data_IF_868645848881
#
_entry.id   IF_868645848881
#
_cell.length_a   1.000
_cell.length_b   1.000
_cell.length_c   1.000
_cell.angle_alpha   90.00
_cell.angle_beta   90.00
_cell.angle_gamma   90.00
#
_symmetry.space_group_name_H-M   'P 1'
#
loop_
_entity.id
_entity.type
_entity.pdbx_description
1 polymer ?
#
# COMPACT_ATOMS: atom_id res chain seq x y z
N UNK A 1 -14.88 51.82 -27.60
CA UNK A 1 -13.74 52.40 -26.82
C UNK A 1 -13.97 52.94 -25.38
N UNK A 2 -12.83 52.58 -24.62
CA UNK A 2 -11.87 51.73 -25.04
C UNK A 2 -11.47 51.17 -23.50
N UNK A 3 -11.06 49.64 -23.41
CA UNK A 3 -9.63 49.01 -23.23
C UNK A 3 -8.44 49.72 -22.77
N UNK A 4 -7.93 49.48 -21.06
CA UNK A 4 -6.88 49.55 -20.87
C UNK A 4 -6.97 48.79 -19.24
N UNK A 5 -6.44 47.69 -18.95
CA UNK A 5 -5.15 47.11 -18.92
C UNK A 5 -4.05 47.06 -18.06
N UNK A 6 -4.01 46.62 -16.89
CA UNK A 6 -3.21 45.98 -16.43
C UNK A 6 -2.93 45.54 -14.73
N UNK A 7 -2.42 44.00 -14.90
CA UNK A 7 -1.23 43.45 -13.54
C UNK A 7 -1.70 43.56 -12.00
N UNK A 8 -1.67 42.31 -11.78
CA UNK A 8 -0.84 41.91 -10.97
C UNK A 8 -1.08 41.66 -9.46
N UNK A 9 -0.83 40.31 -9.26
CA UNK A 9 -0.47 39.17 -8.39
C UNK A 9 -0.44 38.05 -7.97
N UNK A 10 0.11 37.10 -7.94
CA UNK A 10 0.24 35.84 -7.35
C UNK A 10 0.30 35.89 -6.04
N UNK A 11 -0.68 35.11 -5.46
CA UNK A 11 -0.44 33.99 -4.22
C UNK A 11 -0.70 32.71 -4.28
N UNK A 12 0.76 32.32 -4.90
CA UNK A 12 0.82 30.36 -4.82
C UNK A 12 0.93 31.03 -3.13
N UNK A 13 0.48 30.18 -1.94
CA UNK A 13 1.47 30.02 -0.57
C UNK A 13 1.51 28.72 -1.10
N UNK A 14 2.69 28.55 -2.00
CA UNK A 14 3.95 27.63 -1.39
C UNK A 14 4.15 27.15 -0.15
N UNK A 15 3.11 26.33 0.24
CA UNK A 15 3.84 25.33 1.41
C UNK A 15 4.53 24.47 1.08
N UNK A 16 6.15 24.94 0.75
CA UNK A 16 7.28 24.28 0.59
C UNK A 16 7.24 23.71 1.70
N UNK A 17 7.18 22.26 1.57
CA UNK A 17 8.05 21.21 2.43
C UNK A 17 9.10 21.03 2.46
N UNK A 18 9.77 21.56 3.33
CA UNK A 18 11.58 21.67 3.72
C UNK A 18 11.71 20.47 3.94
N UNK A 19 12.73 20.37 2.91
CA UNK A 19 13.61 19.09 2.51
C UNK A 19 14.29 18.89 3.56
N UNK A 20 15.02 19.03 4.52
CA UNK A 20 15.94 19.78 5.23
C UNK A 20 16.45 18.15 5.52
N UNK A 21 17.93 17.80 5.87
CA UNK A 21 18.65 16.47 5.70
C UNK A 21 18.01 15.63 7.08
N UNK A 22 17.31 14.49 7.05
CA UNK A 22 16.78 13.54 7.86
C UNK A 22 17.94 12.68 8.27
N UNK A 23 18.98 12.58 9.51
CA UNK A 23 19.58 11.76 9.59
C UNK A 23 18.82 10.66 10.14
N UNK A 24 19.27 9.60 9.06
CA UNK A 24 18.89 8.11 9.42
C UNK A 24 19.94 7.43 10.08
N UNK A 25 19.83 6.78 11.84
CA UNK A 25 21.21 6.51 12.33
C UNK A 25 20.97 5.13 11.72
N UNK A 26 22.29 4.99 11.08
CA UNK A 26 22.69 3.53 10.64
C UNK A 26 22.53 2.68 11.84
N UNK A 27 21.53 1.71 12.06
CA UNK A 27 21.33 0.77 13.31
C UNK A 27 21.44 -0.32 12.33
N UNK A 28 22.21 -0.98 11.66
CA UNK A 28 21.94 -2.18 11.17
C UNK A 28 21.01 -3.36 11.79
N UNK A 29 20.38 -3.97 10.15
CA UNK A 29 19.39 -4.76 10.67
C UNK A 29 18.15 -4.57 10.08
N UNK A 30 17.51 -5.20 9.11
CA UNK A 30 16.79 -5.23 7.89
C UNK A 30 15.12 -5.12 8.52
N UNK A 31 14.73 -4.33 8.50
CA UNK A 31 13.27 -4.11 9.20
C UNK A 31 12.17 -4.42 8.56
N UNK A 32 11.24 -5.44 8.48
CA UNK A 32 10.04 -5.45 7.60
C UNK A 32 8.92 -4.77 7.96
N UNK A 33 8.37 -4.29 6.89
CA UNK A 33 6.87 -3.06 7.41
C UNK A 33 6.06 -3.62 6.45
N UNK A 34 4.61 -4.31 6.41
CA UNK A 34 3.63 -4.29 5.97
C UNK A 34 2.61 -3.11 5.62
N UNK A 35 2.82 -2.81 4.90
CA UNK A 35 1.92 -1.12 3.88
C UNK A 35 1.05 -0.69 4.43
N UNK A 36 1.31 0.13 4.76
CA UNK A 36 0.08 1.35 5.41
C UNK A 36 0.75 3.16 5.30
N UNK A 37 0.03 3.58 4.39
CA UNK A 37 0.52 4.54 3.78
C UNK A 37 0.79 5.73 5.08
N UNK A 38 1.89 6.22 5.26
CA UNK A 38 2.12 7.65 5.85
C UNK A 38 3.45 8.00 5.66
N UNK A 39 3.97 9.47 5.12
CA UNK A 39 4.85 9.96 4.83
C UNK A 39 6.01 9.89 4.51
N UNK A 40 7.26 10.60 4.43
CA UNK A 40 8.37 10.03 3.29
C UNK A 40 9.17 9.05 3.53
N UNK A 41 9.29 7.93 3.48
CA UNK A 41 9.94 6.92 3.28
C UNK A 41 10.07 6.31 1.59
N UNK A 42 11.34 6.51 1.56
CA UNK A 42 11.89 5.78 0.12
C UNK A 42 10.53 4.38 0.25
N UNK A 43 10.00 5.17 -1.41
CA UNK A 43 8.65 3.73 -1.41
C UNK A 43 9.08 2.74 -1.47
N UNK A 44 9.02 1.79 -0.46
CA UNK A 44 8.89 0.32 -1.18
C UNK A 44 7.64 -0.01 -1.26
N UNK A 45 7.66 -0.42 -2.68
CA UNK A 45 6.44 -0.86 -2.92
C UNK A 45 6.34 -2.51 -2.63
N UNK A 46 4.84 -2.86 -1.95
CA UNK A 46 4.18 -4.19 -1.79
C UNK A 46 4.57 -4.98 -2.48
N UNK A 47 5.16 -5.93 -2.07
CA UNK A 47 5.87 -7.28 -2.16
C UNK A 47 5.39 -8.63 -2.48
N UNK A 48 3.77 -8.77 -2.38
CA UNK A 48 2.91 -9.12 -2.89
C UNK A 48 1.93 -9.02 -4.29
N UNK A 49 1.54 -8.03 -4.61
CA UNK A 49 1.16 -7.74 -5.62
C UNK A 49 2.41 -7.14 -6.73
N UNK A 50 3.28 -6.88 -6.41
CA UNK A 50 4.57 -6.51 -7.03
C UNK A 50 5.49 -7.85 -7.35
N UNK A 51 5.29 -8.47 -6.42
CA UNK A 51 6.23 -9.58 -6.42
C UNK A 51 5.77 -10.63 -8.44
N UNK A 52 4.38 -10.79 -8.28
CA UNK A 52 4.20 -10.82 -9.67
C UNK A 52 4.35 -9.92 -11.18
N UNK A 53 4.46 -8.68 -10.35
CA UNK A 53 4.68 -7.19 -11.85
C UNK A 53 6.03 -7.39 -11.38
N UNK A 54 6.70 -7.78 -12.39
CA UNK A 54 7.93 -7.76 -13.18
C UNK A 54 8.21 -6.46 -13.00
N UNK A 55 9.03 -5.61 -12.28
CA UNK A 55 9.53 -4.17 -11.80
C UNK A 55 9.74 -3.30 -13.31
N UNK A 56 10.36 -4.25 -14.02
CA UNK A 56 10.34 -3.56 -15.45
C UNK A 56 9.26 -3.31 -16.45
N UNK A 57 8.74 -4.12 -16.20
CA UNK A 57 7.21 -4.15 -16.83
C UNK A 57 5.97 -2.71 -15.79
N UNK A 58 6.41 -2.70 -14.85
CA UNK A 58 5.86 -1.32 -13.78
C UNK A 58 6.24 -0.30 -13.94
N UNK A 59 7.63 -0.13 -14.88
CA UNK A 59 8.39 0.94 -14.88
C UNK A 59 7.58 1.73 -16.25
N UNK A 60 7.39 0.58 -17.12
CA UNK A 60 7.05 0.95 -18.65
C UNK A 60 5.47 0.94 -18.79
N UNK A 61 5.14 0.98 -17.67
CA UNK A 61 3.28 0.97 -17.78
C UNK A 61 3.44 2.67 -16.97
N UNK A 62 4.21 3.11 -16.16
CA UNK A 62 4.36 4.16 -15.67
C UNK A 62 4.76 5.50 -16.53
N UNK A 63 5.92 5.06 -17.59
CA UNK A 63 6.09 5.67 -18.83
C UNK A 63 5.25 5.85 -19.76
N UNK A 64 4.27 4.52 -20.15
CA UNK A 64 2.86 4.31 -21.09
C UNK A 64 1.59 5.92 -20.52
N UNK A 65 1.68 5.31 -19.12
CA UNK A 65 0.71 6.40 -18.37
C UNK A 65 1.17 8.02 -18.59
N UNK A 66 2.38 8.04 -18.11
CA UNK A 66 2.67 9.73 -18.55
C UNK A 66 2.45 10.04 -20.31
N UNK A 67 2.65 9.31 -21.04
CA UNK A 67 2.60 9.37 -22.36
C UNK A 67 1.24 9.91 -22.74
N UNK A 68 0.26 8.60 -22.24
CA UNK A 68 -1.01 9.03 -22.40
C UNK A 68 -1.75 10.30 -21.62
N UNK A 69 -0.83 10.54 -20.62
CA UNK A 69 -1.37 11.86 -19.72
C UNK A 69 -1.05 13.44 -20.55
N UNK A 70 -0.11 12.95 -21.36
CA UNK A 70 0.37 14.31 -22.16
C UNK A 70 0.06 14.11 -23.99
N UNK A 71 -1.07 13.22 -23.92
CA UNK A 71 -1.74 13.17 -25.32
C UNK A 71 -0.38 12.37 -26.29
N UNK A 72 0.67 11.88 -25.71
CA UNK A 72 1.40 11.14 -26.59
C UNK A 72 1.07 9.75 -26.74
N UNK A 73 0.95 8.68 -27.93
CA UNK A 73 1.08 7.39 -28.34
C UNK A 73 1.92 6.92 -26.87
N UNK A 74 0.97 5.85 -25.84
CA UNK A 74 1.94 4.79 -25.36
C UNK A 74 3.14 3.98 -26.12
N UNK A 75 4.11 3.91 -25.67
CA UNK A 75 4.81 3.06 -26.02
C UNK A 75 4.65 1.54 -25.69
N UNK A 76 4.25 1.50 -24.87
CA UNK A 76 3.51 -0.23 -24.20
C UNK A 76 2.54 -1.11 -25.42
N UNK A 77 2.59 -1.89 -25.74
CA UNK A 77 1.78 -2.48 -26.91
C UNK A 77 0.40 -2.83 -26.48
N UNK A 78 0.37 -3.15 -24.88
CA UNK A 78 -0.73 -3.48 -23.98
C UNK A 78 -1.46 -1.94 -24.02
N UNK A 79 -1.24 -0.91 -24.24
CA UNK A 79 -2.06 0.50 -23.92
C UNK A 79 -2.03 1.20 -25.34
N UNK A 80 -1.03 0.37 -26.64
CA UNK A 80 -1.06 1.22 -27.46
C UNK A 80 -2.30 1.83 -28.45
N UNK A 81 -3.60 0.67 -28.01
CA UNK A 81 -5.15 1.28 -28.26
C UNK A 81 -5.54 2.33 -27.70
N UNK A 82 -5.34 3.33 -26.52
CA UNK A 82 -5.31 3.88 -26.02
C UNK A 82 -5.04 5.42 -26.28
N UNK A 83 -6.04 6.54 -26.74
CA UNK A 83 -5.57 7.11 -26.46
C UNK A 83 -5.55 9.05 -25.95
N UNK A 84 -6.02 8.05 -24.41
CA UNK A 84 -6.01 9.18 -23.09
C UNK A 84 -5.94 7.86 -22.08
N UNK A 85 -4.93 8.76 -20.73
CA UNK A 85 -5.46 7.88 -19.63
C UNK A 85 -6.74 7.58 -19.00
N UNK A 86 -7.46 8.32 -19.19
CA UNK A 86 -9.03 8.53 -18.66
C UNK A 86 -9.64 7.20 -19.44
N UNK A 87 -9.26 6.55 -20.45
CA UNK A 87 -9.45 5.66 -21.31
C UNK A 87 -8.95 4.11 -21.01
N UNK A 88 -7.66 4.04 -20.02
CA UNK A 88 -6.62 3.38 -19.61
C UNK A 88 -7.87 3.14 -18.25
N UNK A 89 -8.32 3.97 -17.54
CA UNK A 89 -8.75 4.26 -16.26
C UNK A 89 -10.20 3.55 -16.32
N UNK A 90 -10.79 4.09 -17.39
CA UNK A 90 -12.24 3.37 -17.62
C UNK A 90 -12.04 1.71 -17.84
N UNK A 91 -11.14 1.82 -18.97
CA UNK A 91 -11.09 0.19 -19.11
C UNK A 91 -10.47 -0.51 -17.75
N UNK A 92 -9.63 -0.71 -17.16
CA UNK A 92 -9.19 -0.94 -15.63
C UNK A 92 -10.38 -1.30 -14.83
N UNK A 93 -11.04 -0.39 -14.36
CA UNK A 93 -12.47 -0.47 -14.24
C UNK A 93 -13.75 -1.61 -14.11
N UNK A 94 -13.80 -1.90 -15.56
CA UNK A 94 -15.20 -2.53 -16.07
C UNK A 94 -14.11 -3.87 -16.25
N UNK A 95 -12.61 -4.27 -17.00
CA UNK A 95 -12.40 -5.62 -16.72
C UNK A 95 -12.14 -6.06 -15.89
N UNK A 96 -12.64 -7.83 -15.75
CA UNK A 96 -12.63 -8.54 -14.80
C UNK A 96 -11.24 -9.40 -14.39
N UNK A 97 -10.36 -8.99 -15.51
CA UNK A 97 -9.12 -9.98 -15.80
C UNK A 97 -7.95 -8.99 -15.60
N UNK A 98 -8.15 -7.52 -15.11
CA UNK A 98 -6.50 -6.53 -15.44
C UNK A 98 -6.44 -6.30 -13.68
N UNK A 99 -6.57 -7.34 -12.91
CA UNK A 99 -6.50 -6.60 -11.58
C UNK A 99 -5.23 -5.71 -11.30
N UNK A 100 -3.95 -6.57 -12.00
CA UNK A 100 -2.89 -5.91 -12.01
C UNK A 100 -2.65 -4.07 -12.58
N UNK A 101 -3.21 -3.89 -13.63
CA UNK A 101 -3.74 -2.49 -14.25
C UNK A 101 -4.13 -1.50 -13.02
N UNK A 102 -5.45 -2.38 -12.63
CA UNK A 102 -6.43 -1.74 -11.71
C UNK A 102 -5.61 -1.09 -10.34
N UNK A 103 -4.86 -2.22 -9.89
CA UNK A 103 -3.73 -1.92 -9.10
C UNK A 103 -2.94 -0.35 -9.48
N UNK A 104 -1.90 -0.16 -10.62
CA UNK A 104 -1.34 0.30 -11.30
C UNK A 104 -1.72 1.58 -11.07
N UNK A 105 -3.24 1.83 -11.90
CA UNK A 105 -3.99 2.85 -12.15
C UNK A 105 -4.20 3.83 -10.80
N UNK A 106 -4.52 3.20 -9.65
CA UNK A 106 -5.25 3.57 -8.59
C UNK A 106 -3.31 3.76 -8.00
N UNK A 107 -2.22 3.54 -7.65
CA UNK A 107 -1.45 3.86 -7.57
C UNK A 107 -1.03 5.19 -8.16
N UNK A 108 -1.06 5.49 -9.74
CA UNK A 108 -0.73 6.38 -10.29
C UNK A 108 -1.75 7.87 -10.30
N UNK A 109 -2.98 7.19 -9.76
CA UNK A 109 -3.65 8.43 -9.84
C UNK A 109 -3.45 8.84 -7.81
N UNK A 110 -3.41 8.25 -7.05
CA UNK A 110 -3.34 8.22 -5.65
C UNK A 110 -1.86 9.30 -5.63
N UNK A 111 -0.70 9.05 -6.08
CA UNK A 111 0.48 9.81 -6.07
C UNK A 111 1.32 9.89 -6.83
N UNK A 112 1.20 9.90 -8.06
CA UNK A 112 1.77 10.52 -9.30
C UNK A 112 2.40 9.43 -10.15
N UNK A 113 2.70 9.69 -11.53
CA UNK A 113 3.53 8.82 -12.19
C UNK A 113 5.16 9.07 -11.73
N UNK A 114 5.94 10.24 -11.45
CA UNK A 114 6.67 10.08 -11.18
C UNK A 114 7.24 9.62 -9.86
N UNK A 115 6.55 9.75 -8.73
CA UNK A 115 6.84 9.53 -7.48
C UNK A 115 6.74 7.82 -7.32
N UNK A 116 6.02 6.92 -8.25
CA UNK A 116 5.67 5.57 -8.81
C UNK A 116 6.74 4.84 -9.52
N UNK A 117 7.17 5.67 -10.26
CA UNK A 117 8.39 5.46 -11.47
C UNK A 117 9.62 5.26 -10.24
N UNK A 118 9.59 6.01 -9.70
CA UNK A 118 11.12 6.51 -8.66
C UNK A 118 11.17 5.51 -7.52
N UNK A 119 9.74 5.12 -6.91
CA UNK A 119 9.99 3.98 -6.29
C UNK A 119 9.91 2.08 -7.01
N UNK A 120 9.65 2.32 -7.81
CA UNK A 120 9.64 0.92 -8.50
C UNK A 120 11.04 0.57 -8.89
N UNK A 121 11.55 1.32 -9.98
CA UNK A 121 13.20 1.71 -9.74
C UNK A 121 14.22 2.03 -9.00
N UNK A 122 13.49 1.65 -7.52
CA UNK A 122 14.55 2.09 -6.52
C UNK A 122 14.60 0.68 -5.80
N UNK A 123 13.48 -0.12 -6.49
CA UNK A 123 13.40 -1.79 -5.65
C UNK A 123 15.03 -2.42 -6.19
N UNK A 124 15.00 -3.45 -5.27
CA UNK A 124 16.40 -4.15 -4.81
C UNK A 124 16.09 -5.30 -4.31
N UNK A 125 17.00 -6.02 -4.93
CA UNK A 125 16.84 -8.04 -3.79
C UNK A 125 16.93 -7.57 -2.39
N UNK A 126 16.50 -8.69 -2.34
CA UNK A 126 16.07 -8.57 -0.60
C UNK A 126 17.20 -8.53 0.08
N UNK A 127 18.80 -9.26 -0.08
CA UNK A 127 19.76 -8.69 0.08
C UNK A 127 20.70 -7.49 0.79
N UNK A 128 19.89 -6.76 -0.40
CA UNK A 128 20.56 -5.68 -0.63
C UNK A 128 19.41 -4.43 0.33
N UNK A 129 17.90 -4.61 0.71
CA UNK A 129 17.38 -4.02 0.79
C UNK A 129 17.52 -3.28 2.22
N UNK A 130 17.11 -1.85 2.65
CA UNK A 130 17.47 -1.46 3.92
C UNK A 130 16.33 -1.86 5.05
N UNK A 131 14.91 -2.02 3.66
CA UNK A 131 13.67 -2.34 5.36
C UNK A 131 12.66 -2.93 3.27
N UNK A 132 12.00 -4.23 4.05
CA UNK A 132 11.15 -5.39 3.35
C UNK A 132 10.27 -5.20 3.64
N UNK A 133 9.31 -5.04 2.54
CA UNK A 133 7.79 -4.97 3.04
C UNK A 133 6.73 -6.37 1.98
N UNK A 134 6.62 -7.16 2.98
CA UNK A 134 5.90 -8.24 2.89
C UNK A 134 4.63 -8.59 3.66
N UNK A 135 3.67 -9.66 2.42
CA UNK A 135 2.51 -9.29 3.08
C UNK A 135 2.44 -10.51 4.28
N UNK A 136 1.75 -10.09 4.95
CA UNK A 136 1.49 -11.57 6.34
C UNK A 136 1.39 -13.13 5.69
N UNK A 137 1.28 -12.91 4.80
CA UNK A 137 1.34 -14.53 4.51
C UNK A 137 2.50 -14.87 3.49
N UNK A 138 2.86 -14.17 2.87
CA UNK A 138 4.82 -14.69 2.68
C UNK A 138 6.26 -14.75 3.75
N UNK A 139 5.40 -14.39 5.43
CA UNK A 139 5.80 -13.97 6.91
C UNK A 139 6.00 -15.54 6.67
N UNK A 140 5.23 -16.80 6.38
CA UNK A 140 5.51 -17.69 7.10
C UNK A 140 6.56 -18.43 6.33
N UNK A 141 7.40 -19.21 7.88
CA UNK A 141 9.00 -19.65 7.14
C UNK A 141 9.96 -18.24 7.53
N UNK A 142 9.85 -17.25 7.26
CA UNK A 142 10.90 -15.96 7.82
C UNK A 142 11.04 -15.66 8.79
N UNK A 143 11.81 -15.18 9.38
CA UNK A 143 11.95 -14.50 10.86
C UNK A 143 12.46 -13.27 10.70
N UNK A 144 12.72 -12.12 11.09
CA UNK A 144 13.68 -10.86 11.06
C UNK A 144 13.69 -9.98 12.74
N UNK A 145 15.02 -9.58 12.34
CA UNK A 145 15.14 -8.58 14.44
C UNK A 145 13.95 -8.04 14.35
N UNK A 146 13.79 -7.06 13.48
CA UNK A 146 12.70 -6.15 13.22
C UNK A 146 11.48 -6.23 12.56
N UNK A 147 10.49 -6.07 12.87
CA UNK A 147 9.05 -6.40 12.56
C UNK A 147 8.52 -5.20 12.90
N UNK A 148 7.31 -4.57 12.04
CA UNK A 148 6.44 -3.52 11.93
C UNK A 148 5.23 -4.46 10.93
N UNK A 149 4.24 -4.39 11.77
CA UNK A 149 2.72 -4.77 11.55
C UNK A 149 1.87 -3.48 11.21
N UNK A 150 0.92 -3.53 9.70
CA UNK A 150 0.38 -2.59 8.74
C UNK A 150 -0.69 -2.07 9.14
N UNK A 151 -1.13 -1.43 9.30
CA UNK A 151 -2.49 -1.02 9.83
C UNK A 151 -3.71 -2.15 8.65
N UNK A 152 -3.58 -1.67 8.14
CA UNK A 152 -4.39 -2.72 7.23
C UNK A 152 -4.80 -4.08 7.55
N UNK A 153 -3.57 -4.63 8.08
CA UNK A 153 -3.65 -6.38 8.81
C UNK A 153 -4.92 -6.19 9.99
N UNK A 154 -5.13 -4.95 11.02
CA UNK A 154 -6.19 -4.71 11.82
C UNK A 154 -7.50 -4.15 11.43
N UNK A 155 -7.47 -3.84 10.27
CA UNK A 155 -8.67 -3.11 9.80
C UNK A 155 -9.33 -5.14 8.84
N UNK A 156 -8.66 -5.65 8.03
CA UNK A 156 -9.24 -6.98 7.82
C UNK A 156 -9.53 -7.94 8.70
N UNK A 157 -9.06 -8.29 10.17
CA UNK A 157 -9.30 -8.47 11.39
C UNK A 157 -10.70 -8.02 11.72
N UNK A 158 -10.68 -6.89 11.89
CA UNK A 158 -11.88 -5.78 12.16
C UNK A 158 -12.94 -6.17 11.53
N UNK A 159 -12.70 -6.09 10.01
CA UNK A 159 -13.87 -6.47 9.23
C UNK A 159 -14.47 -7.80 9.03
N UNK A 160 -13.49 -9.02 9.47
CA UNK A 160 -13.63 -10.47 9.98
C UNK A 160 -14.44 -10.53 11.36
N UNK A 161 -14.31 -9.69 12.19
CA UNK A 161 -15.11 -9.44 13.41
C UNK A 161 -16.34 -8.98 13.62
N UNK A 162 -16.69 -8.15 12.59
CA UNK A 162 -18.34 -7.37 12.55
C UNK A 162 -18.62 -8.50 11.42
N UNK A 163 -18.45 -8.97 10.46
CA UNK A 163 -19.30 -10.41 9.39
C UNK A 163 -19.44 -11.60 10.60
N UNK A 164 -18.89 -11.77 11.42
CA UNK A 164 -19.04 -12.82 12.79
C UNK A 164 -20.50 -12.41 13.29
N UNK A 165 -20.20 -10.99 13.73
CA UNK A 165 -21.10 -9.91 14.87
C UNK A 165 -22.54 -10.09 14.06
N UNK A 166 -22.42 -9.58 13.03
CA UNK A 166 -23.79 -9.51 11.82
C UNK A 166 -24.06 -10.88 11.66
N UNK A 167 -23.34 -11.61 11.40
CA UNK A 167 -23.52 -13.16 10.98
C UNK A 167 -24.12 -14.01 11.82
N UNK A 168 -24.57 -13.38 13.13
CA UNK A 168 -24.98 -14.28 13.91
C UNK A 168 -26.26 -13.37 14.45
N UNK A 169 -26.96 -12.41 14.42
CA UNK A 169 -28.14 -11.52 14.22
C UNK A 169 -28.67 -12.44 12.94
N UNK A 170 -28.07 -12.84 12.15
CA UNK A 170 -28.75 -12.91 10.75
C UNK A 170 -29.19 -14.72 11.31
N UNK A 171 -30.68 -15.44 10.60
CA UNK A 171 -31.20 -16.64 10.68
C UNK A 171 -29.89 -17.97 10.09
N UNK A 172 -28.92 -17.23 9.15
CA UNK A 172 -28.44 -18.38 8.31
C UNK A 172 -27.47 -18.95 8.78
N UNK A 173 -27.17 -20.10 9.46
CA UNK A 173 -26.44 -21.17 10.01
C UNK A 173 -25.16 -21.20 9.08
N UNK A 174 -25.21 -21.06 8.33
CA UNK A 174 -24.15 -21.41 7.07
C UNK A 174 -23.28 -19.65 6.54
N UNK A 175 -24.13 -18.84 6.66
CA UNK A 175 -23.62 -17.53 6.82
C UNK A 175 -22.61 -17.66 7.94
N UNK A 176 -23.21 -17.78 8.99
CA UNK A 176 -22.37 -17.79 10.52
C UNK A 176 -21.06 -18.40 10.65
N UNK A 177 -21.32 -19.75 10.01
CA UNK A 177 -20.11 -21.20 9.16
C UNK A 177 -19.05 -20.18 8.71
N UNK A 178 -19.35 -19.92 7.79
CA UNK A 178 -18.46 -19.21 6.69
C UNK A 178 -17.43 -17.58 7.11
N UNK A 179 -18.34 -17.01 7.81
CA UNK A 179 -17.78 -15.91 8.85
C UNK A 179 -16.55 -16.50 9.78
N UNK A 180 -17.28 -17.15 10.85
CA UNK A 180 -16.20 -17.67 11.78
C UNK A 180 -15.13 -18.54 10.98
N UNK A 181 -15.03 -19.20 9.89
CA UNK A 181 -13.97 -19.63 9.52
C UNK A 181 -12.99 -18.52 8.61
N UNK A 182 -13.40 -17.61 8.22
CA UNK A 182 -12.89 -16.30 7.88
C UNK A 182 -12.16 -15.45 9.32
N UNK A 183 -12.97 -15.56 10.08
CA UNK A 183 -12.24 -14.58 11.70
C UNK A 183 -11.11 -15.35 11.88
N UNK A 184 -11.08 -16.96 11.65
CA UNK A 184 -10.20 -17.77 12.22
C UNK A 184 -9.42 -17.30 11.18
N UNK A 185 -8.90 -17.41 9.86
CA UNK A 185 -8.12 -17.47 8.83
C UNK A 185 -7.42 -16.00 9.03
N UNK A 186 -7.87 -15.00 9.42
CA UNK A 186 -7.15 -13.72 9.69
C UNK A 186 -6.70 -13.50 11.07
N UNK A 187 -7.27 -14.56 12.32
CA UNK A 187 -6.18 -14.37 13.51
C UNK A 187 -5.36 -15.21 13.45
N UNK A 188 -5.45 -16.41 12.50
CA UNK A 188 -4.33 -17.12 12.59
C UNK A 188 -2.79 -16.54 11.43
N UNK A 189 -3.19 -15.83 10.55
CA UNK A 189 -2.71 -15.22 10.18
C UNK A 189 -1.71 -13.99 10.74
N UNK A 190 -2.35 -13.09 11.71
CA UNK A 190 -1.64 -11.94 12.54
C UNK A 190 -1.30 -12.73 13.50
N UNK A 191 -1.41 -13.96 13.94
CA UNK A 191 -1.18 -14.57 14.48
C UNK A 191 0.76 -14.93 14.30
N UNK A 192 0.79 -15.24 12.80
CA UNK A 192 1.95 -15.68 12.31
C UNK A 192 2.80 -14.38 12.52
N UNK A 193 2.05 -13.16 11.59
CA UNK A 193 2.91 -12.02 11.39
C UNK A 193 3.89 -11.73 13.16
N UNK A 194 3.02 -11.43 13.94
CA UNK A 194 3.08 -11.41 15.09
C UNK A 194 4.50 -11.95 15.89
N UNK A 195 4.35 -13.38 15.30
CA UNK A 195 5.20 -14.04 15.66
C UNK A 195 6.83 -14.30 14.49
N UNK A 196 6.77 -13.32 13.89
CA UNK A 196 8.27 -13.41 13.04
C UNK A 196 9.12 -12.12 13.46
N UNK A 197 9.11 -12.04 14.19
CA UNK A 197 10.29 -10.60 15.12
C UNK A 197 10.85 -11.62 15.63
N UNK A 198 12.04 -11.56 15.61
CA UNK A 198 13.00 -11.97 16.42
C UNK A 198 13.40 -11.33 18.02
N UNK A 199 13.92 -9.76 17.59
CA UNK A 199 13.88 -8.90 18.84
C UNK A 199 12.90 -7.79 19.09
N UNK A 200 12.55 -7.23 18.21
CA UNK A 200 11.78 -6.01 18.47
C UNK A 200 10.28 -5.90 17.54
N UNK A 201 9.04 -6.25 18.29
CA UNK A 201 7.39 -6.13 17.41
C UNK A 201 7.11 -4.46 17.29
N UNK A 202 6.66 -3.92 16.53
CA UNK A 202 5.71 -2.78 16.61
C UNK A 202 4.17 -3.90 15.76
N UNK A 203 3.41 -3.91 16.72
CA UNK A 203 2.35 -4.66 16.09
C UNK A 203 1.42 -3.80 15.94
N UNK A 204 1.74 -2.55 15.56
CA UNK A 204 0.75 -1.60 15.29
C UNK A 204 -0.79 -1.27 15.97
N UNK A 205 -1.84 -1.58 14.82
CA UNK A 205 -3.01 -1.52 15.59
C UNK A 205 -3.95 -3.07 15.93
N UNK A 206 -2.96 -4.35 15.33
CA UNK A 206 -3.36 -5.62 15.38
C UNK A 206 -3.40 -5.81 16.70
N UNK A 207 -2.65 -5.39 17.69
CA UNK A 207 -2.77 -5.77 19.36
C UNK A 207 -3.32 -4.51 19.51
N UNK A 208 -4.36 -4.09 19.75
CA UNK A 208 -5.33 -2.28 20.35
C UNK A 208 -4.97 -3.48 22.18
N UNK A 209 -4.40 -2.65 22.95
CA UNK A 209 -4.34 -2.23 24.05
C UNK A 209 -5.53 -2.16 24.36
N UNK A 210 -6.80 -2.69 24.47
CA UNK A 210 -8.23 -2.34 25.14
C UNK A 210 -8.41 -3.76 25.94
N UNK A 211 -7.27 -3.95 27.26
CA UNK A 211 -7.14 -4.90 27.87
C UNK A 211 -6.82 -4.18 29.07
N UNK A 212 -6.43 -3.06 29.25
CA UNK A 212 -5.93 -2.48 30.86
C UNK A 212 -7.46 -2.95 31.53
N UNK A 213 -7.86 -3.93 31.81
CA UNK A 213 -8.75 -4.32 33.05
C UNK A 213 -7.44 -3.67 34.32
N UNK A 214 -8.26 -2.39 34.37
CA UNK A 214 -7.36 -1.53 36.09
C UNK A 214 -7.26 -2.55 37.12
N UNK A 215 -6.17 -3.04 37.24
CA UNK A 215 -5.56 -3.72 38.37
C UNK A 215 -5.83 -2.95 39.91
N UNK A 216 -6.39 -3.66 40.80
CA UNK A 216 -6.94 -2.37 41.79
C UNK A 216 -5.63 -1.66 42.34
N UNK A 217 -5.21 -1.07 42.78
CA UNK A 217 -3.94 -0.32 43.55
C UNK A 217 -4.12 -1.53 44.57
N UNK A 218 -3.02 -2.03 45.18
CA UNK A 218 -3.11 -2.26 46.15
C UNK A 218 -2.74 -1.50 47.36
#
# INVERSE_FOLDING_TARGET
MGFVDRAGRHGQDDEGLNLGPIQARRDEGASAVNLGVAEPIRPVVDLDHVADFDSPVAVRFCDAAEDLKQGRPAAMADLAAFTSWDQVVEYAEQATDAADWKMLVALIDKHGVDKLRAALGSVVDERDAEVLVVTAHKSKGREWGRVRLAEDLAEHLEKARNAVAEAKLGVDPQRLHRARRHLADELMLSYVAVTRAQDTLNPGLVVCADSRESAPAA
#
